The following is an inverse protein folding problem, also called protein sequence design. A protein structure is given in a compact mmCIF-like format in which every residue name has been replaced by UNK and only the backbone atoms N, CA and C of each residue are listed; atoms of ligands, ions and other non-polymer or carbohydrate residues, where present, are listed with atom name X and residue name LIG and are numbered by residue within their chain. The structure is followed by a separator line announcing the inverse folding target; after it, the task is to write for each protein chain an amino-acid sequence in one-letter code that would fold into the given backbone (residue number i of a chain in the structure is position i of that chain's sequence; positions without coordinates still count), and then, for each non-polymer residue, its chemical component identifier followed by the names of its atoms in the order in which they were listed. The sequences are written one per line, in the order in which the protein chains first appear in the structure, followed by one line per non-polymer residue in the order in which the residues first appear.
data_IF_328295682582
#
_entry.id   IF_328295682582
#
_cell.length_a   1.000
_cell.length_b   1.000
_cell.length_c   1.000
_cell.angle_alpha   90.00
_cell.angle_beta   90.00
_cell.angle_gamma   90.00
#
_symmetry.space_group_name_H-M   'P 1'
#
loop_
_entity.id
_entity.type
_entity.pdbx_description
1 polymer ?
#
# COMPACT_ATOMS: atom_id res chain seq x y z
N UNK A 1 24.83 23.46 -11.62
CA UNK A 1 26.05 22.71 -12.58
C UNK A 1 25.53 21.51 -13.47
N UNK A 2 25.74 21.85 -14.40
CA UNK A 2 24.87 20.87 -15.77
C UNK A 2 25.80 19.88 -15.63
N UNK A 3 25.40 18.40 -15.31
CA UNK A 3 25.75 17.11 -15.04
C UNK A 3 26.07 16.34 -16.43
N UNK A 4 26.69 16.32 -17.28
CA UNK A 4 26.54 15.37 -18.42
C UNK A 4 25.58 14.53 -18.37
N UNK A 5 24.50 13.50 -19.26
CA UNK A 5 23.90 13.11 -19.29
C UNK A 5 24.47 11.49 -19.31
N UNK A 6 24.87 11.32 -18.04
CA UNK A 6 25.58 10.03 -17.82
C UNK A 6 24.47 8.61 -17.60
N UNK A 7 23.85 7.86 -18.21
CA UNK A 7 23.03 6.77 -17.55
C UNK A 7 23.75 6.58 -16.16
N UNK A 8 23.37 6.67 -15.34
CA UNK A 8 23.63 5.87 -14.07
C UNK A 8 23.50 4.56 -14.10
N UNK A 9 22.11 3.89 -14.48
CA UNK A 9 21.96 3.14 -14.31
C UNK A 9 22.70 1.49 -14.85
N UNK A 10 23.41 2.27 -16.44
CA UNK A 10 24.55 1.64 -17.55
C UNK A 10 25.35 0.91 -16.76
N UNK A 11 26.17 2.89 -15.99
CA UNK A 11 27.37 2.58 -15.45
C UNK A 11 26.94 1.60 -14.30
N UNK A 12 26.26 1.73 -13.48
CA UNK A 12 26.17 0.31 -12.34
C UNK A 12 26.38 -0.99 -12.67
N UNK A 13 24.92 -1.35 -13.79
CA UNK A 13 25.59 -2.09 -14.38
C UNK A 13 26.67 -2.76 -15.10
N UNK A 14 27.37 -2.33 -15.86
CA UNK A 14 28.83 -2.39 -16.03
C UNK A 14 29.80 -2.85 -15.32
N UNK A 15 29.47 -1.82 -14.13
CA UNK A 15 30.89 -2.23 -12.59
C UNK A 15 30.60 -3.36 -11.92
N UNK A 16 28.94 -3.86 -11.70
CA UNK A 16 28.54 -4.62 -11.58
C UNK A 16 29.60 -6.23 -11.87
N UNK A 17 29.34 -6.35 -13.32
CA UNK A 17 30.04 -7.36 -14.24
C UNK A 17 31.19 -7.24 -14.81
N UNK A 18 32.10 -5.99 -14.14
CA UNK A 18 33.74 -5.94 -14.27
C UNK A 18 33.94 -6.36 -12.86
N UNK A 19 33.20 -5.87 -11.87
CA UNK A 19 33.31 -6.48 -10.21
C UNK A 19 32.96 -8.61 -10.46
N UNK A 20 32.37 -8.79 -10.70
CA UNK A 20 31.81 -10.35 -11.36
C UNK A 20 33.07 -11.13 -12.02
N UNK A 21 33.58 -10.79 -12.95
CA UNK A 21 34.91 -11.02 -13.80
C UNK A 21 35.83 -11.20 -13.51
N UNK A 22 36.25 -10.10 -12.18
CA UNK A 22 37.73 -10.32 -12.39
C UNK A 22 37.83 -11.14 -10.68
N UNK A 23 39.31 -11.80 -11.29
CA UNK A 23 40.10 -13.21 -10.68
C UNK A 23 40.72 -12.49 -9.37
N UNK A 24 41.03 -11.33 -9.58
CA UNK A 24 42.66 -11.09 -8.67
C UNK A 24 42.44 -9.75 -7.49
N UNK A 25 40.79 -9.90 -6.96
CA UNK A 25 40.63 -8.98 -5.53
C UNK A 25 40.49 -10.21 -4.50
N UNK A 26 41.09 -9.78 -3.62
CA UNK A 26 40.80 -10.09 -2.46
C UNK A 26 39.14 -10.71 -1.96
N UNK A 27 38.80 -11.21 -1.29
CA UNK A 27 36.83 -11.82 -1.13
C UNK A 27 36.34 -10.02 -0.20
N UNK A 28 37.63 -10.04 0.74
CA UNK A 28 36.58 -8.61 2.02
C UNK A 28 36.74 -7.48 0.68
N UNK A 29 37.39 -7.04 -0.25
CA UNK A 29 37.37 -5.50 -1.14
C UNK A 29 36.10 -5.97 -1.84
N UNK A 30 36.44 -7.12 -2.50
CA UNK A 30 34.77 -7.32 -3.66
C UNK A 30 33.83 -7.37 -2.97
N UNK A 31 33.40 -7.58 -1.14
CA UNK A 31 32.51 -7.62 -0.47
C UNK A 31 32.38 -5.92 -0.10
N UNK A 32 32.81 -5.11 -0.03
CA UNK A 32 33.09 -3.51 -0.11
C UNK A 32 32.45 -2.67 -1.06
N UNK A 33 33.26 -3.35 -2.16
CA UNK A 33 33.27 -2.51 -3.63
C UNK A 33 30.92 -2.87 -3.68
N UNK A 34 30.88 -4.26 -3.75
CA UNK A 34 29.73 -4.90 -3.25
C UNK A 34 28.58 -4.08 -3.04
N UNK A 35 28.95 -3.73 -1.50
CA UNK A 35 28.19 -2.85 -0.55
C UNK A 35 27.97 -1.20 -1.03
N UNK A 36 29.03 -0.56 -1.34
CA UNK A 36 29.15 0.43 -2.18
C UNK A 36 28.14 0.70 -3.63
N UNK A 37 28.76 -0.38 -4.45
CA UNK A 37 27.68 -0.25 -5.84
C UNK A 37 26.09 -0.17 -5.44
N UNK A 38 25.41 -1.17 -4.03
CA UNK A 38 24.27 -1.22 -3.89
C UNK A 38 23.84 0.42 -3.02
N UNK A 39 24.95 0.30 -2.42
CA UNK A 39 24.27 1.76 -1.74
C UNK A 39 24.05 3.14 -2.96
N UNK A 40 24.80 3.17 -3.71
CA UNK A 40 25.04 4.09 -4.91
C UNK A 40 23.66 3.50 -5.88
N UNK A 41 22.78 2.45 -5.95
CA UNK A 41 22.07 1.88 -6.31
C UNK A 41 20.83 2.29 -5.88
N UNK A 42 20.68 2.36 -4.53
CA UNK A 42 19.46 2.46 -3.61
C UNK A 42 19.35 4.13 -3.51
N UNK A 43 20.32 4.72 -3.91
CA UNK A 43 20.45 5.88 -4.09
C UNK A 43 19.98 7.39 -5.13
N UNK A 44 20.17 6.29 -6.23
CA UNK A 44 19.96 6.42 -7.47
C UNK A 44 18.12 6.01 -7.99
N UNK A 45 17.76 5.06 -7.00
CA UNK A 45 16.64 4.84 -7.27
C UNK A 45 15.58 5.48 -7.17
N UNK A 46 16.22 6.51 -5.16
CA UNK A 46 15.62 7.11 -4.53
C UNK A 46 15.21 8.77 -5.43
N UNK A 47 16.22 8.93 -6.26
CA UNK A 47 16.51 10.24 -6.77
C UNK A 47 15.41 10.31 -8.13
N UNK A 48 15.36 9.17 -8.62
CA UNK A 48 14.76 8.83 -9.41
C UNK A 48 12.53 8.94 -9.56
N UNK A 49 12.65 9.04 -8.25
CA UNK A 49 10.74 8.95 -7.60
C UNK A 49 10.86 10.58 -7.83
N UNK A 50 9.82 10.13 -8.34
CA UNK A 50 8.96 12.13 -8.11
C UNK A 50 7.45 12.02 -7.94
N UNK A 51 6.80 12.73 -7.69
CA UNK A 51 5.34 12.80 -7.78
C UNK A 51 4.74 12.09 -8.63
N UNK A 52 4.89 11.87 -10.21
CA UNK A 52 4.39 10.72 -10.82
C UNK A 52 4.49 9.15 -10.82
N UNK A 53 5.85 9.01 -10.25
CA UNK A 53 5.87 7.25 -9.91
C UNK A 53 6.47 7.23 -8.62
N UNK A 54 6.18 7.87 -7.82
CA UNK A 54 6.45 7.92 -6.59
C UNK A 54 5.11 6.64 -6.15
N UNK A 55 3.72 6.52 -6.35
CA UNK A 55 2.87 5.89 -5.65
C UNK A 55 2.60 6.72 -4.24
N UNK A 56 3.10 7.19 -3.89
CA UNK A 56 2.74 7.98 -2.81
C UNK A 56 1.12 8.88 -3.08
N UNK A 57 0.43 8.61 -2.28
CA UNK A 57 -0.77 9.91 -2.80
C UNK A 57 -0.47 10.56 -1.90
N UNK A 58 -1.44 12.34 -1.99
CA UNK A 58 -0.61 13.67 -1.84
C UNK A 58 -1.06 13.61 -0.12
N UNK A 59 -1.84 13.10 -0.13
CA UNK A 59 -2.27 13.03 1.56
C UNK A 59 -1.59 12.27 2.46
N UNK A 60 -0.60 11.08 1.91
CA UNK A 60 0.37 11.13 2.77
C UNK A 60 1.86 11.55 3.12
N UNK A 61 1.74 12.82 2.64
CA UNK A 61 2.41 13.91 2.83
C UNK A 61 2.65 14.16 4.20
N UNK A 62 3.63 14.21 5.12
CA UNK A 62 3.45 14.89 6.55
C UNK A 62 3.94 16.17 6.81
N UNK A 63 4.20 16.72 5.73
CA UNK A 63 4.78 18.13 5.66
C UNK A 63 3.67 18.65 4.77
N UNK A 64 2.72 18.23 4.48
CA UNK A 64 1.29 19.17 3.69
C UNK A 64 0.37 19.42 4.56
N UNK A 65 0.45 20.95 4.05
CA UNK A 65 -0.61 21.80 4.90
C UNK A 65 -1.83 21.34 4.22
N UNK A 66 -2.88 20.65 5.34
CA UNK A 66 -4.18 20.82 4.74
C UNK A 66 -5.36 21.76 4.44
N UNK A 67 -5.75 22.01 3.28
CA UNK A 67 -6.37 22.98 3.17
C UNK A 67 -7.60 22.86 3.33
N UNK A 68 -8.55 23.13 4.48
CA UNK A 68 -9.78 22.87 4.86
C UNK A 68 -10.92 23.18 2.82
N UNK A 69 -11.40 22.10 2.56
CA UNK A 69 -12.51 22.81 1.57
C UNK A 69 -13.52 23.56 2.22
N UNK A 70 -13.72 24.83 1.38
CA UNK A 70 -14.67 25.24 1.77
C UNK A 70 -16.25 24.14 1.55
N UNK A 71 -17.19 24.24 2.55
CA UNK A 71 -18.23 23.38 2.34
C UNK A 71 -18.75 24.11 1.57
N UNK A 72 -19.14 23.18 -0.01
CA UNK A 72 -20.20 23.46 -0.79
C UNK A 72 -21.38 23.96 -0.80
N UNK A 73 -21.61 24.99 -1.25
CA UNK A 73 -23.92 25.22 -0.87
C UNK A 73 -24.69 24.04 -1.56
N UNK A 74 -23.69 23.06 -1.88
CA UNK A 74 -24.95 21.34 -2.27
C UNK A 74 -24.91 20.90 -0.57
N UNK A 75 -26.13 20.73 -0.70
CA UNK A 75 -26.11 19.81 0.63
C UNK A 75 -25.38 18.68 1.14
N UNK A 76 -24.92 17.39 1.76
CA UNK A 76 -24.71 16.45 1.42
C UNK A 76 -25.59 15.48 1.65
N UNK A 77 -25.72 14.25 0.60
CA UNK A 77 -26.80 13.63 0.18
C UNK A 77 -26.83 13.58 -1.55
N UNK A 78 -27.91 12.89 -1.66
CA UNK A 78 -28.20 12.76 -3.58
C UNK A 78 -28.53 13.66 -3.78
N UNK A 79 -28.26 14.07 -5.59
CA UNK A 79 -29.16 15.08 -6.02
C UNK A 79 -30.28 15.32 -6.12
N UNK A 80 -30.71 16.63 -5.56
CA UNK A 80 -32.20 17.04 -5.43
C UNK A 80 -32.83 16.65 -7.25
N UNK A 81 -34.14 15.42 -7.25
CA UNK A 81 -34.96 15.05 -8.47
C UNK A 81 -34.46 13.46 -8.00
N UNK A 82 -33.07 13.01 -7.70
CA UNK A 82 -33.13 11.39 -7.50
C UNK A 82 -33.52 10.84 -6.65
N UNK A 83 -34.73 10.52 -6.52
CA UNK A 83 -35.09 9.30 -5.46
C UNK A 83 -34.06 8.19 -5.72
N UNK A 84 -33.05 8.53 -4.49
CA UNK A 84 -32.73 6.94 -3.95
C UNK A 84 -33.56 5.92 -3.72
N UNK A 85 -32.78 4.36 -4.10
CA UNK A 85 -33.55 3.54 -4.22
C UNK A 85 -32.50 2.70 -3.21
N UNK A 86 -32.45 2.48 -1.90
CA UNK A 86 -31.77 1.40 -0.51
C UNK A 86 -32.48 0.08 -1.18
N UNK A 87 -32.02 -0.50 -1.16
CA UNK A 87 -32.60 -1.96 -1.50
C UNK A 87 -32.49 -2.21 0.02
N UNK A 88 -33.57 -2.80 0.68
CA UNK A 88 -34.93 -3.44 1.50
C UNK A 88 -34.24 -4.78 2.11
N UNK A 89 -34.09 -4.81 3.32
CA UNK A 89 -33.50 -6.23 3.16
C UNK A 89 -34.84 -7.33 2.98
N UNK A 90 -34.67 -8.11 2.71
CA UNK A 90 -35.54 -9.26 2.19
C UNK A 90 -35.86 -10.13 3.49
N UNK A 91 -36.83 -10.38 3.26
CA UNK A 91 -38.03 -11.59 4.40
C UNK A 91 -37.06 -13.22 4.21
N UNK A 92 -37.15 -13.73 3.18
CA UNK A 92 -36.16 -14.77 2.72
C UNK A 92 -34.75 -14.50 2.35
N UNK A 93 -33.82 -15.20 2.64
CA UNK A 93 -32.27 -14.68 2.90
C UNK A 93 -31.80 -15.76 1.60
N UNK A 94 -31.00 -15.63 0.94
CA UNK A 94 -30.72 -16.45 -0.16
C UNK A 94 -29.64 -17.66 0.59
N UNK A 95 -28.77 -17.07 1.61
CA UNK A 95 -27.59 -17.51 2.43
C UNK A 95 -27.96 -17.80 3.85
N UNK A 96 -27.91 -18.25 4.42
CA UNK A 96 -28.07 -18.61 5.84
C UNK A 96 -26.69 -19.35 6.58
N UNK A 97 -25.67 -19.19 6.80
CA UNK A 97 -24.38 -19.63 7.85
C UNK A 97 -24.52 -20.10 8.93
N UNK A 98 -24.66 -21.07 9.66
CA UNK A 98 -24.55 -21.65 11.02
C UNK A 98 -23.68 -21.51 11.66
N UNK A 99 -23.25 -20.77 12.83
CA UNK A 99 -21.76 -20.44 13.38
C UNK A 99 -21.79 -21.87 14.00
N UNK A 100 -21.07 -22.66 14.48
CA UNK A 100 -20.94 -24.16 15.20
C UNK A 100 -19.90 -23.87 16.16
N UNK A 101 -19.94 -23.43 17.45
CA UNK A 101 -19.32 -22.77 18.41
C UNK A 101 -18.95 -24.68 19.42
N UNK A 102 -17.87 -25.04 19.57
CA UNK A 102 -17.60 -26.14 20.69
C UNK A 102 -17.39 -25.16 22.15
N UNK A 103 -18.01 -25.41 22.92
CA UNK A 103 -18.29 -24.92 23.99
C UNK A 103 -17.55 -25.30 24.90
N UNK A 104 -16.30 -26.36 24.85
CA UNK A 104 -15.19 -26.56 25.51
C UNK A 104 -14.46 -24.98 25.41
N UNK A 105 -13.87 -24.60 24.62
CA UNK A 105 -12.96 -23.53 23.89
C UNK A 105 -13.55 -22.32 24.32
N UNK A 106 -14.65 -22.63 25.37
CA UNK A 106 -15.23 -21.11 25.71
C UNK A 106 -14.47 -21.08 26.85
N UNK A 107 -13.75 -19.65 27.76
CA UNK A 107 -13.66 -19.44 29.34
C UNK A 107 -14.59 -19.89 29.94
N UNK A 108 -14.75 -19.68 31.37
CA UNK A 108 -15.28 -20.32 32.34
C UNK A 108 -16.09 -18.87 32.54
N UNK A 109 -17.48 -18.87 32.44
CA UNK A 109 -18.49 -17.93 31.96
C UNK A 109 -20.12 -18.45 32.01
N UNK A 110 -21.01 -17.16 31.94
CA UNK A 110 -22.64 -18.13 31.59
C UNK A 110 -22.81 -17.19 30.16
N UNK A 111 -22.99 -18.19 29.13
CA UNK A 111 -23.55 -18.27 27.64
C UNK A 111 -24.95 -18.47 27.56
N UNK A 112 -25.36 -17.42 26.74
CA UNK A 112 -26.71 -17.46 25.98
C UNK A 112 -26.45 -17.23 24.73
N UNK A 113 -27.60 -17.97 24.05
CA UNK A 113 -27.96 -17.94 22.48
C UNK A 113 -28.13 -15.77 21.64
N UNK A 114 -27.05 -15.77 21.25
CA UNK A 114 -27.17 -14.35 20.79
C UNK A 114 -28.17 -13.70 19.77
N UNK A 115 -28.86 -14.91 18.78
CA UNK A 115 -29.79 -14.91 17.68
C UNK A 115 -28.57 -14.91 16.61
N UNK A 116 -29.42 -14.07 15.22
CA UNK A 116 -28.03 -14.09 14.03
C UNK A 116 -27.89 -12.62 13.94
N UNK A 117 -27.16 -12.48 12.82
CA UNK A 117 -26.71 -11.05 12.37
C UNK A 117 -27.59 -11.31 11.15
N UNK A 118 -28.31 -10.43 10.29
CA UNK A 118 -28.68 -10.17 8.98
C UNK A 118 -28.01 -9.25 8.24
N UNK A 119 -27.31 -8.85 7.38
CA UNK A 119 -26.88 -8.52 6.63
C UNK A 119 -26.79 -8.36 4.97
N UNK A 120 -27.18 -7.52 4.15
CA UNK A 120 -26.65 -7.53 2.91
C UNK A 120 -25.28 -7.27 2.31
N UNK A 121 -25.04 -8.41 1.65
CA UNK A 121 -24.01 -8.43 0.81
C UNK A 121 -23.75 -7.74 -0.33
N UNK A 122 -23.09 -6.97 -1.12
CA UNK A 122 -22.82 -6.77 -2.68
C UNK A 122 -21.99 -7.06 -3.19
#
# INVERSE_FOLDING_TARGET
MKTQQIDVSATIEEATNLLENETNITPAFRSVFKLLIMLVKILADKNSLNSRNSSKPPSSDPNREKKKKVNGKKKQGGQKGHTGKTLCRVDDPDEVEEIKIDRRTLPKGQYKDAGYEARQVF
#
